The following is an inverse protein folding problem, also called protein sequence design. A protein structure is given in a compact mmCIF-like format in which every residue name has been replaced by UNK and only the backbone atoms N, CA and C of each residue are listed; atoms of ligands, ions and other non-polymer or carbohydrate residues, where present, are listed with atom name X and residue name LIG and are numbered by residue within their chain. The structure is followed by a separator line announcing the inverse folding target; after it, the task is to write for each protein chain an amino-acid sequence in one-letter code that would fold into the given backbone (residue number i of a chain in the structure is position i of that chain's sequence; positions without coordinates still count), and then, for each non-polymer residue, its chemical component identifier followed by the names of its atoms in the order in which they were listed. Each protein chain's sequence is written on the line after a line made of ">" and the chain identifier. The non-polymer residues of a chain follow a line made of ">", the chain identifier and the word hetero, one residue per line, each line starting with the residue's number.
data_IF_739979364059
#
_entry.id   IF_739979364059
#
_cell.length_a   1.000
_cell.length_b   1.000
_cell.length_c   1.000
_cell.angle_alpha   90.00
_cell.angle_beta   90.00
_cell.angle_gamma   90.00
#
_symmetry.space_group_name_H-M   'P 1'
#
loop_
_entity.id
_entity.type
_entity.pdbx_description
1 polymer ?
#
# COMPACT_ATOMS: atom_id res chain seq x y z
N UNK A 1 -8.07 14.37 -2.43
CA UNK A 1 -7.52 14.80 -1.22
C UNK A 1 -6.77 13.22 -0.46
N UNK A 2 -7.08 11.69 -1.18
CA UNK A 2 -6.00 10.86 -0.25
C UNK A 2 -4.21 11.13 -0.81
N UNK A 3 -3.97 12.39 -1.24
CA UNK A 3 -2.46 12.88 -0.78
C UNK A 3 -2.24 12.97 0.39
N UNK A 4 -2.98 13.59 1.29
CA UNK A 4 -2.79 14.22 2.44
C UNK A 4 -2.15 13.66 3.77
N UNK A 5 -2.09 12.39 3.55
CA UNK A 5 -2.10 11.08 4.66
C UNK A 5 -1.04 10.39 4.28
N UNK A 6 -0.13 9.80 3.38
CA UNK A 6 0.66 8.84 3.17
C UNK A 6 2.27 8.77 3.56
N UNK A 7 2.49 7.82 4.02
CA UNK A 7 3.87 8.20 4.54
C UNK A 7 4.46 8.18 3.09
N UNK A 8 5.98 9.14 3.20
CA UNK A 8 7.03 9.17 2.18
C UNK A 8 7.76 7.55 1.98
N UNK A 9 7.63 6.75 2.58
CA UNK A 9 8.66 5.88 1.84
C UNK A 9 7.03 4.46 1.83
N UNK A 10 6.14 4.95 1.31
CA UNK A 10 5.04 4.03 0.53
C UNK A 10 5.53 3.93 -1.01
N UNK A 11 6.23 3.12 -1.68
CA UNK A 11 6.89 3.08 -3.20
C UNK A 11 5.73 2.53 -4.24
N UNK A 12 5.18 1.28 -3.41
CA UNK A 12 4.90 0.28 -4.28
C UNK A 12 3.01 1.05 -5.05
N UNK A 13 3.09 0.19 -6.05
CA UNK A 13 1.93 0.59 -7.19
C UNK A 13 1.19 1.69 -6.73
N UNK A 14 2.51 3.17 -6.92
CA UNK A 14 2.35 4.20 -7.32
C UNK A 14 2.83 4.96 -8.36
N UNK A 15 2.40 5.88 -8.87
CA UNK A 15 3.03 7.14 -9.81
C UNK A 15 4.00 7.20 -9.29
N UNK A 16 4.94 7.35 -10.53
CA UNK A 16 6.13 8.32 -9.95
C UNK A 16 7.24 7.59 -9.01
N UNK A 17 7.09 6.29 -8.62
CA UNK A 17 7.52 5.06 -7.96
C UNK A 17 8.17 4.24 -8.69
N UNK A 18 9.35 4.42 -8.40
CA UNK A 18 10.62 3.05 -9.09
C UNK A 18 10.73 2.31 -7.69
N UNK A 19 10.82 0.74 -8.02
CA UNK A 19 11.92 -0.07 -7.10
C UNK A 19 13.33 -0.06 -6.41
N UNK A 20 13.75 1.10 -7.38
CA UNK A 20 15.15 1.89 -6.90
C UNK A 20 15.14 2.76 -6.32
N UNK A 21 13.70 3.67 -5.77
CA UNK A 21 13.69 4.53 -4.62
C UNK A 21 13.93 3.70 -3.21
N UNK A 22 12.74 2.49 -2.96
CA UNK A 22 13.40 2.55 -1.72
C UNK A 22 14.70 1.78 -1.63
N UNK A 23 15.40 1.14 -2.11
CA UNK A 23 16.93 0.77 -2.21
C UNK A 23 17.59 1.74 -1.95
N UNK A 24 17.60 2.79 -2.27
CA UNK A 24 18.33 4.25 -2.45
C UNK A 24 18.24 4.98 -1.24
N UNK A 25 17.02 4.69 -0.65
CA UNK A 25 16.48 5.43 0.93
C UNK A 25 17.18 4.45 1.68
N UNK A 26 17.21 3.41 1.92
CA UNK A 26 17.74 2.52 2.59
C UNK A 26 19.29 2.26 2.77
N UNK A 27 19.81 2.44 1.52
CA UNK A 27 21.37 2.75 1.16
C UNK A 27 21.84 4.22 1.94
N UNK A 28 20.75 5.44 1.85
CA UNK A 28 21.25 6.42 1.93
C UNK A 28 21.16 6.34 3.72
N UNK A 29 19.86 6.07 4.39
CA UNK A 29 20.09 5.68 6.10
C UNK A 29 21.47 4.65 6.07
N UNK A 30 21.80 3.59 5.49
CA UNK A 30 22.94 2.99 6.15
C UNK A 30 24.45 4.19 6.04
N UNK A 31 24.66 5.03 5.36
CA UNK A 31 25.41 5.45 4.82
C UNK A 31 25.33 6.56 6.13
N UNK A 32 24.85 7.62 5.62
CA UNK A 32 24.39 8.81 6.84
C UNK A 32 24.90 8.22 8.55
N UNK A 33 24.73 7.27 8.63
CA UNK A 33 24.64 6.73 10.02
C UNK A 33 25.97 5.85 10.33
N UNK A 34 27.20 5.40 9.47
CA UNK A 34 27.97 4.52 9.52
C UNK A 34 29.19 5.33 10.14
N UNK A 35 28.80 6.74 10.78
CA UNK A 35 29.62 7.49 11.16
C UNK A 35 29.56 7.35 13.16
N UNK A 36 29.12 6.81 13.53
CA UNK A 36 27.92 6.37 14.92
C UNK A 36 27.97 4.91 15.48
N UNK A 37 28.98 4.12 14.50
CA UNK A 37 29.45 2.65 15.29
C UNK A 37 28.70 1.44 15.65
N UNK A 38 27.02 1.98 15.23
CA UNK A 38 25.98 1.63 15.65
C UNK A 38 25.56 0.41 15.33
N UNK A 39 24.87 -0.78 15.52
CA UNK A 39 24.73 -2.10 15.31
C UNK A 39 23.17 -1.90 14.66
N UNK A 40 22.84 -2.28 12.82
CA UNK A 40 21.84 -2.44 12.67
C UNK A 40 21.36 -3.55 12.33
N UNK A 41 20.37 -4.03 12.18
CA UNK A 41 19.31 -5.25 12.00
C UNK A 41 18.33 -4.30 10.78
N UNK A 42 18.08 -5.28 9.75
CA UNK A 42 16.88 -4.72 8.83
C UNK A 42 15.98 -5.85 9.12
N UNK A 43 14.71 -5.98 9.67
CA UNK A 43 13.38 -7.11 9.23
C UNK A 43 12.60 -7.33 8.41
N UNK A 44 13.44 -7.99 6.99
CA UNK A 44 12.14 -8.20 6.23
C UNK A 44 11.12 -8.46 6.53
N UNK A 45 9.75 -8.02 6.22
CA UNK A 45 8.33 -8.53 6.00
C UNK A 45 7.60 -9.03 5.18
N UNK A 46 7.03 -9.79 4.78
CA UNK A 46 6.74 -10.45 3.57
C UNK A 46 5.27 -11.50 3.70
N UNK A 47 4.24 -10.94 3.44
CA UNK A 47 2.35 -11.16 3.38
C UNK A 47 2.26 -12.54 2.23
N UNK A 48 2.48 -14.01 3.03
CA UNK A 48 2.21 -14.85 1.35
C UNK A 48 0.85 -14.65 1.01
N UNK A 49 0.38 -14.61 0.13
CA UNK A 49 -0.87 -14.83 -0.70
C UNK A 49 -1.70 -13.19 -0.38
N UNK A 50 -0.91 -12.12 0.00
CA UNK A 50 -1.28 -10.54 0.55
C UNK A 50 -2.70 -10.16 -0.03
N UNK A 51 -2.97 -10.92 -1.20
CA UNK A 51 -4.24 -10.34 -2.20
C UNK A 51 -5.39 -11.44 -1.75
N UNK A 52 -5.13 -12.54 -1.62
CA UNK A 52 -6.01 -13.84 -1.61
C UNK A 52 -6.62 -13.71 -0.23
N UNK A 53 -5.06 -13.19 0.63
CA UNK A 53 -5.51 -13.39 2.63
C UNK A 53 -6.52 -12.11 2.54
N UNK A 54 -7.09 -10.81 2.02
CA UNK A 54 -7.25 -9.57 2.27
C UNK A 54 -9.06 -9.68 2.86
N UNK A 55 -8.85 -8.73 3.78
CA UNK A 55 -10.24 -8.87 4.72
C UNK A 55 -10.98 -7.97 3.96
N UNK A 56 -11.97 -8.15 3.13
CA UNK A 56 -13.28 -7.27 2.32
C UNK A 56 -13.59 -6.64 3.57
N UNK A 57 -14.45 -6.83 4.47
CA UNK A 57 -15.29 -6.07 5.18
C UNK A 57 -14.34 -4.83 5.95
N UNK A 58 -13.07 -5.09 5.96
CA UNK A 58 -11.94 -4.04 6.95
C UNK A 58 -11.66 -2.89 5.87
N UNK A 59 -11.43 -3.58 4.29
CA UNK A 59 -10.87 -2.66 3.50
C UNK A 59 -11.79 -2.33 3.13
N UNK A 60 -13.41 -2.33 2.95
CA UNK A 60 -14.25 -1.73 2.59
C UNK A 60 -14.72 -0.56 2.97
N UNK A 61 -14.27 -1.11 4.47
CA UNK A 61 -15.00 0.45 5.85
C UNK A 61 -13.50 1.54 5.17
N UNK A 62 -12.54 1.26 5.28
CA UNK A 62 -10.99 1.99 4.82
C UNK A 62 -11.09 2.76 3.14
N UNK A 63 -11.99 2.13 2.56
CA UNK A 63 -11.81 2.91 1.04
C UNK A 63 -13.70 3.79 1.25
N UNK A 64 -14.79 3.83 2.25
CA UNK A 64 -15.42 4.36 2.43
C UNK A 64 -15.24 5.91 2.59
N UNK A 65 -14.13 6.46 3.17
CA UNK A 65 -13.55 7.31 3.77
C UNK A 65 -13.54 8.36 2.37
N UNK A 66 -12.82 7.27 1.46
CA UNK A 66 -11.73 7.29 0.49
C UNK A 66 -12.57 7.80 -0.48
N UNK A 67 -13.73 8.04 -0.95
CA UNK A 67 -15.11 8.75 -1.72
C UNK A 67 -14.31 8.01 -3.18
N UNK A 68 -13.64 6.96 -3.14
CA UNK A 68 -13.21 6.44 -4.45
C UNK A 68 -13.98 5.41 -5.46
N UNK A 69 -14.45 4.83 -4.59
CA UNK A 69 -15.74 4.01 -5.80
C UNK A 69 -17.07 3.66 -4.80
N UNK A 70 -18.06 3.96 -5.49
CA UNK A 70 -19.33 3.39 -5.43
C UNK A 70 -18.95 1.70 -4.51
N UNK A 71 -19.99 2.59 -3.29
CA UNK A 71 -19.43 0.74 -2.34
C UNK A 71 -20.04 -0.66 -3.04
N UNK A 72 -21.33 -0.56 -3.81
CA UNK A 72 -21.76 -1.80 -4.43
C UNK A 72 -20.63 -2.08 -4.88
N UNK A 73 -20.04 -1.40 -6.17
CA UNK A 73 -18.93 -1.80 -7.40
C UNK A 73 -18.21 -2.41 -6.46
N UNK A 74 -17.39 -1.85 -5.53
CA UNK A 74 -16.38 -2.43 -4.41
C UNK A 74 -16.79 -3.81 -3.84
N UNK A 75 -18.04 -3.56 -3.45
CA UNK A 75 -18.09 -5.10 -2.85
C UNK A 75 -18.46 -5.87 -4.04
N UNK A 76 -18.81 -5.38 -5.40
CA UNK A 76 -19.55 -6.49 -6.45
C UNK A 76 -18.16 -7.40 -6.91
N UNK A 77 -17.08 -6.56 -7.03
CA UNK A 77 -16.23 -6.56 -7.37
C UNK A 77 -15.18 -7.78 -5.99
N UNK A 78 -15.29 -7.51 -5.05
CA UNK A 78 -14.58 -7.87 -4.01
C UNK A 78 -15.05 -9.53 -3.90
N UNK A 79 -16.74 -9.51 -3.81
CA UNK A 79 -17.12 -10.65 -3.66
C UNK A 79 -17.35 -12.01 -4.87
N UNK A 80 -17.26 -11.44 -6.08
CA UNK A 80 -17.65 -12.06 -7.60
C UNK A 80 -16.21 -12.05 -8.60
N UNK A 81 -15.42 -11.60 -8.26
CA UNK A 81 -14.44 -11.57 -8.81
C UNK A 81 -14.71 -10.44 -10.32
N UNK A 82 -16.61 -10.01 -10.47
CA UNK A 82 -16.61 -9.27 -11.54
C UNK A 82 -17.14 -7.89 -11.35
N UNK A 83 -17.23 -6.73 -12.03
CA UNK A 83 -17.98 -5.28 -12.04
C UNK A 83 -19.74 -5.53 -12.08
N UNK A 84 -20.61 -5.76 -11.35
CA UNK A 84 -21.61 -5.47 -11.69
C UNK A 84 -21.90 -4.14 -11.17
N UNK A 85 -22.45 -3.39 -12.28
CA UNK A 85 -22.52 -2.05 -12.49
C UNK A 85 -24.24 -1.84 -12.93
N UNK A 86 -25.28 -1.59 -11.78
CA UNK A 86 -26.52 -1.73 -12.34
C UNK A 86 -26.47 0.15 -12.72
N UNK A 87 -26.70 0.75 -13.87
CA UNK A 87 -26.65 1.86 -14.16
C UNK A 87 -28.57 1.74 -13.96
N UNK A 88 -29.12 3.07 -13.24
CA UNK A 88 -30.43 3.03 -12.96
C UNK A 88 -30.58 4.54 -13.92
#
# INVERSE_FOLDING_TARGET
>A
RLQANRPSWQYGFRKKCSTILPILGVQAEMRSKRACFAWRVAVFMDFDKALEKVWHPSLLIKLGPAGRCPYNISTSYLQDGCVRAQFG
#
